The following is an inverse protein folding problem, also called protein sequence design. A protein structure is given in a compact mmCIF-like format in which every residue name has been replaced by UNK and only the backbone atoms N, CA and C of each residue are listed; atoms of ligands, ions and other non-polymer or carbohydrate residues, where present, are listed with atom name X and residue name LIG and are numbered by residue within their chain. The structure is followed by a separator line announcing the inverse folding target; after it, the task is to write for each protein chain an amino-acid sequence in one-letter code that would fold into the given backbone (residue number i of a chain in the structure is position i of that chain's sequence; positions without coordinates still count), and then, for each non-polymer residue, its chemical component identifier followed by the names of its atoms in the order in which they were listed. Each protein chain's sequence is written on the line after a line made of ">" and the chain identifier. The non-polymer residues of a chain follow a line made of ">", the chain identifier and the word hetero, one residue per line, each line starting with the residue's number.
data_IF_858328646162
#
_entry.id   IF_858328646162
#
_cell.length_a   1.000
_cell.length_b   1.000
_cell.length_c   1.000
_cell.angle_alpha   90.00
_cell.angle_beta   90.00
_cell.angle_gamma   90.00
#
_symmetry.space_group_name_H-M   'P 1'
#
loop_
_entity.id
_entity.type
_entity.pdbx_description
1 polymer ?
#
# COMPACT_ATOMS: atom_id res chain seq x y z
N UNK A 1 -2.10 22.03 6.31
CA UNK A 1 -0.59 21.51 5.65
C UNK A 1 -0.28 21.69 3.98
N UNK A 2 0.71 22.10 3.45
CA UNK A 2 0.88 22.71 2.13
C UNK A 2 0.15 21.23 1.06
N UNK A 3 -0.24 21.82 0.08
CA UNK A 3 -0.53 20.76 -1.19
C UNK A 3 0.42 19.56 -1.08
N UNK A 4 1.17 20.01 -1.67
CA UNK A 4 2.52 19.84 -2.06
C UNK A 4 3.11 18.75 -1.02
N UNK A 5 3.30 19.16 0.34
CA UNK A 5 3.26 17.92 1.41
C UNK A 5 2.66 16.88 1.59
N UNK A 6 1.40 17.40 1.62
CA UNK A 6 0.51 16.41 1.13
C UNK A 6 0.45 15.49 0.41
N UNK A 7 0.85 15.97 -0.73
CA UNK A 7 1.40 14.97 -2.06
C UNK A 7 2.65 14.02 -1.72
N UNK A 8 3.38 14.43 -1.29
CA UNK A 8 5.10 14.13 -0.93
C UNK A 8 4.70 13.02 0.18
N UNK A 9 3.30 13.35 1.08
CA UNK A 9 3.62 12.25 2.20
C UNK A 9 2.95 11.06 1.76
N UNK A 10 1.81 10.83 0.88
CA UNK A 10 1.35 10.18 0.40
C UNK A 10 2.11 9.21 -0.36
N UNK A 11 2.61 9.54 -1.67
CA UNK A 11 3.64 8.87 -2.45
C UNK A 11 4.84 8.39 -1.34
N UNK A 12 5.54 8.82 0.05
CA UNK A 12 6.17 7.92 0.64
C UNK A 12 5.28 6.93 1.11
N UNK A 13 4.36 7.23 2.06
CA UNK A 13 3.30 6.32 2.66
C UNK A 13 3.11 5.46 1.64
N UNK A 14 2.79 5.21 0.17
CA UNK A 14 2.87 4.33 -0.80
C UNK A 14 3.92 3.30 -0.95
N UNK A 15 5.37 3.90 -1.31
CA UNK A 15 6.25 3.52 -1.61
C UNK A 15 6.66 2.67 -0.60
N UNK A 16 6.46 2.73 1.03
CA UNK A 16 7.14 2.28 1.86
C UNK A 16 6.10 0.96 2.51
N UNK A 17 4.59 1.10 2.27
CA UNK A 17 3.87 -0.03 2.24
C UNK A 17 4.02 -0.97 0.75
N UNK A 18 3.91 -0.29 0.12
CA UNK A 18 4.39 -1.13 -1.96
C UNK A 18 5.36 -2.04 -1.39
N UNK A 19 6.93 -1.54 -0.71
CA UNK A 19 8.01 -2.24 -0.46
C UNK A 19 7.30 -3.38 0.72
N UNK A 20 6.91 -2.76 1.61
CA UNK A 20 6.23 -4.19 2.65
C UNK A 20 5.38 -5.00 2.23
N UNK A 21 4.84 -5.27 1.00
CA UNK A 21 4.57 -5.99 0.08
C UNK A 21 4.68 -6.52 -0.91
N UNK A 22 5.92 -5.64 -1.49
CA UNK A 22 6.83 -6.81 -2.39
C UNK A 22 7.91 -7.61 -1.63
N UNK A 23 8.02 -7.57 -0.26
CA UNK A 23 8.72 -8.38 0.45
C UNK A 23 7.72 -9.75 1.05
N UNK A 24 6.47 -9.49 1.31
CA UNK A 24 5.59 -10.26 1.46
C UNK A 24 5.31 -11.09 0.21
N UNK A 25 4.89 -10.52 -0.91
CA UNK A 25 5.29 -11.43 -2.16
C UNK A 25 6.12 -12.04 -2.79
N UNK A 26 7.49 -11.86 -2.34
CA UNK A 26 8.62 -12.45 -2.72
C UNK A 26 8.51 -13.58 -1.59
N UNK A 27 8.68 -13.78 -0.40
CA UNK A 27 8.26 -14.84 0.72
C UNK A 27 7.45 -16.05 -0.07
N UNK A 28 5.89 -15.20 -0.02
CA UNK A 28 5.01 -16.41 -0.55
C UNK A 28 5.42 -16.74 -1.96
N UNK A 29 6.26 -16.31 -2.82
CA UNK A 29 6.63 -16.99 -4.37
C UNK A 29 7.77 -17.67 -3.85
N UNK A 30 8.25 -17.79 -2.96
CA UNK A 30 9.11 -18.27 -2.33
C UNK A 30 8.84 -19.70 -1.80
N UNK A 31 7.61 -19.51 -1.05
CA UNK A 31 7.03 -20.67 -0.54
C UNK A 31 6.09 -21.27 -1.41
N UNK A 32 6.05 -20.91 -2.66
CA UNK A 32 5.31 -21.94 -3.78
C UNK A 32 3.68 -21.34 -3.67
N UNK A 33 3.46 -20.54 -2.58
CA UNK A 33 2.38 -20.18 -2.28
C UNK A 33 1.12 -19.35 -3.68
N UNK A 34 0.19 -19.39 -3.64
CA UNK A 34 -0.56 -18.74 -4.92
C UNK A 34 -0.32 -16.66 -4.40
N UNK A 35 -0.01 -16.15 -5.81
CA UNK A 35 -0.08 -14.70 -5.42
C UNK A 35 -1.27 -13.85 -4.31
N UNK A 36 -2.72 -14.59 -4.63
CA UNK A 36 -3.86 -14.06 -3.60
C UNK A 36 -3.70 -14.55 -1.91
N UNK A 37 -2.24 -14.92 -1.77
CA UNK A 37 -2.25 -15.15 -0.39
C UNK A 37 -1.25 -13.56 -0.04
N UNK A 38 -0.30 -13.58 -0.80
CA UNK A 38 0.20 -12.01 -0.38
C UNK A 38 -1.17 -10.91 -0.63
N UNK A 39 -2.42 -10.84 -1.00
CA UNK A 39 -3.07 -9.50 -0.98
C UNK A 39 -3.87 -10.21 0.37
N UNK A 40 -4.07 -11.59 0.84
CA UNK A 40 -4.65 -11.65 2.06
C UNK A 40 -3.66 -11.39 3.23
N UNK A 41 -2.38 -11.43 2.96
CA UNK A 41 -1.54 -10.69 4.39
C UNK A 41 -1.73 -9.27 4.58
N UNK A 42 -1.55 -9.48 6.06
CA UNK A 42 -1.48 -7.91 6.59
C UNK A 42 -0.82 -7.22 5.77
N UNK A 43 0.02 -7.28 5.50
CA UNK A 43 1.21 -6.12 4.54
C UNK A 43 0.50 -6.11 3.06
N UNK A 44 -0.48 -6.74 2.42
CA UNK A 44 -1.02 -6.61 1.40
C UNK A 44 -2.40 -5.82 1.36
N UNK A 45 -2.96 -6.16 3.31
CA UNK A 45 -4.52 -5.50 3.26
C UNK A 45 -3.74 -3.58 3.58
N UNK A 46 -2.81 -3.61 4.38
CA UNK A 46 -2.41 -2.63 4.77
C UNK A 46 -1.98 -1.41 3.69
N UNK A 47 -1.29 -2.12 2.59
CA UNK A 47 -0.92 -1.58 1.47
C UNK A 47 -2.58 -1.14 0.40
N UNK A 48 -3.14 -2.37 0.24
CA UNK A 48 -4.54 -1.50 -0.17
C UNK A 48 -5.33 -0.65 0.93
N UNK A 49 -5.54 -0.72 1.92
CA UNK A 49 -6.29 0.49 2.83
C UNK A 49 -5.12 2.05 2.55
N UNK A 50 -3.92 1.92 2.41
CA UNK A 50 -3.17 3.30 2.41
C UNK A 50 -3.69 3.57 0.87
N UNK A 51 -4.14 2.88 -0.09
CA UNK A 51 -3.97 3.48 -1.41
C UNK A 51 -5.91 3.95 -1.33
N UNK A 52 -6.45 3.13 -0.83
CA UNK A 52 -7.64 2.91 -0.70
C UNK A 52 -7.96 4.55 -0.07
N UNK A 53 -6.95 4.82 1.45
CA UNK A 53 -8.08 5.93 2.21
C UNK A 53 -7.26 6.64 1.65
N UNK A 54 -6.12 6.85 0.86
CA UNK A 54 -5.41 8.24 0.13
C UNK A 54 -6.39 8.97 -1.10
N UNK A 55 -7.33 7.83 -1.87
CA UNK A 55 -7.87 8.37 -2.42
C UNK A 55 -9.31 8.58 -2.13
N UNK A 56 -9.64 7.87 -1.06
CA UNK A 56 -11.08 8.65 -0.45
C UNK A 56 -10.69 10.23 0.66
N UNK A 57 -9.82 10.07 0.62
CA UNK A 57 -8.88 11.31 1.55
C UNK A 57 -8.93 12.58 0.38
N UNK A 58 -8.52 12.01 -0.91
CA UNK A 58 -8.51 13.37 -1.84
C UNK A 58 -10.26 13.40 -3.03
N UNK A 59 -11.06 12.72 -2.80
CA UNK A 59 -12.41 12.57 -2.91
C UNK A 59 -12.99 13.76 -2.01
N UNK A 60 -12.89 13.13 -1.06
CA UNK A 60 -13.76 14.26 0.18
C UNK A 60 -13.24 15.45 0.20
N UNK A 61 -11.64 15.56 0.27
CA UNK A 61 -11.33 17.02 0.57
C UNK A 61 -10.97 17.50 -0.56
N UNK A 62 -12.51 17.78 -1.47
CA UNK A 62 -12.38 18.53 -3.04
C UNK A 62 -13.47 19.01 -2.80
#
# INVERSE_FOLDING_TARGET
>A
MNTQTLVVTILTLWLVMGLGFLASYAKARKAGQPLGATLKSNEGLLFIASVVGSILYFIVAR
#
